data_IF_509707848596
#
_entry.id   IF_509707848596
#
_cell.length_a   1.000
_cell.length_b   1.000
_cell.length_c   1.000
_cell.angle_alpha   90.00
_cell.angle_beta   90.00
_cell.angle_gamma   90.00
#
_symmetry.space_group_name_H-M   'P 1'
#
loop_
_entity.id
_entity.type
_entity.pdbx_description
1 polymer ?
#
# COMPACT_ATOMS: atom_id res chain seq x y z
N UNK A 1 -2.86 8.75 -17.94
CA UNK A 1 -1.73 8.04 -17.17
C UNK A 1 -2.96 8.10 -15.81
N UNK A 2 -3.43 6.69 -14.87
CA UNK A 2 -4.40 7.03 -13.95
C UNK A 2 -3.13 7.07 -12.87
N UNK A 3 -3.78 7.52 -11.50
CA UNK A 3 -3.01 7.87 -10.26
C UNK A 3 -2.43 6.22 -10.21
N UNK A 4 -3.30 5.11 -10.31
CA UNK A 4 -3.30 4.04 -9.79
C UNK A 4 -2.02 3.48 -10.35
N UNK A 5 -1.63 3.35 -12.49
CA UNK A 5 -0.95 2.89 -13.33
C UNK A 5 0.40 3.89 -12.12
N UNK A 6 0.10 5.09 -12.27
CA UNK A 6 1.66 5.88 -11.65
C UNK A 6 2.24 5.16 -10.56
N UNK A 7 1.01 4.72 -9.82
CA UNK A 7 1.80 3.84 -8.13
C UNK A 7 2.31 2.27 -8.71
N UNK A 8 1.79 1.52 -9.87
CA UNK A 8 1.78 0.68 -10.12
C UNK A 8 3.63 0.81 -10.87
N UNK A 9 3.58 1.43 -11.87
CA UNK A 9 5.24 1.91 -12.15
C UNK A 9 6.06 1.80 -11.40
N UNK A 10 5.63 2.76 -10.21
CA UNK A 10 6.78 3.56 -9.24
C UNK A 10 7.07 2.39 -8.19
N UNK A 11 6.15 1.22 -8.57
CA UNK A 11 6.52 0.06 -7.54
C UNK A 11 7.40 -0.95 -8.10
N UNK A 12 6.84 -0.95 -9.30
CA UNK A 12 8.18 -1.46 -10.58
C UNK A 12 9.24 -1.75 -10.56
N UNK A 13 9.50 -0.45 -10.78
CA UNK A 13 11.28 0.32 -10.45
C UNK A 13 11.28 0.14 -8.71
N UNK A 14 11.02 -0.01 -7.90
CA UNK A 14 10.98 0.05 -6.50
C UNK A 14 11.81 -0.96 -6.03
N UNK A 15 12.57 -0.89 -4.99
CA UNK A 15 13.47 -2.51 -4.51
C UNK A 15 12.64 -3.46 -4.19
N UNK A 16 12.77 -4.53 -3.88
CA UNK A 16 12.30 -5.35 -3.63
C UNK A 16 11.46 -5.86 -1.73
N UNK A 17 12.16 -4.80 -1.11
CA UNK A 17 11.98 -4.32 0.32
C UNK A 17 11.66 -3.27 0.36
N UNK A 18 10.72 -2.33 0.61
CA UNK A 18 9.94 -0.97 0.87
C UNK A 18 10.30 -1.15 2.61
N UNK A 19 10.46 0.48 3.29
CA UNK A 19 10.02 1.11 4.52
C UNK A 19 8.48 1.22 4.40
N UNK A 20 8.07 1.56 5.42
CA UNK A 20 7.10 2.72 5.53
C UNK A 20 7.03 4.21 4.89
N UNK A 21 8.37 4.64 4.73
CA UNK A 21 8.80 5.73 4.40
C UNK A 21 8.48 6.25 2.59
N UNK A 22 9.32 5.03 2.00
CA UNK A 22 9.08 4.69 0.67
C UNK A 22 7.70 4.83 0.28
N UNK A 23 6.86 3.51 1.15
CA UNK A 23 5.57 3.64 0.64
C UNK A 23 4.47 4.96 0.49
N UNK A 24 5.00 5.23 1.98
CA UNK A 24 4.40 6.78 1.92
C UNK A 24 3.87 7.36 0.57
N UNK A 25 5.76 7.55 0.28
CA UNK A 25 6.24 8.74 -0.86
C UNK A 25 5.70 8.04 -2.38
N UNK A 26 5.65 6.46 -2.34
CA UNK A 26 4.60 6.15 -3.68
C UNK A 26 4.00 6.05 -3.97
N UNK A 27 2.89 6.23 -2.98
CA UNK A 27 1.32 5.95 -2.18
C UNK A 27 1.36 7.65 -2.18
N UNK A 28 1.77 8.73 -2.54
CA UNK A 28 1.64 9.83 -2.34
C UNK A 28 1.17 10.52 -1.25
N UNK A 29 1.23 9.59 -0.09
CA UNK A 29 0.42 9.73 1.51
C UNK A 29 1.63 10.52 2.19
N UNK A 30 0.86 11.52 3.26
CA UNK A 30 2.34 12.12 4.69
C UNK A 30 2.31 10.63 5.31
N UNK A 31 3.85 10.27 5.23
CA UNK A 31 4.62 9.55 6.22
C UNK A 31 3.14 9.51 7.64
N UNK A 32 3.22 10.11 8.23
CA UNK A 32 2.63 10.92 9.72
C UNK A 32 0.91 9.76 9.39
N UNK A 33 0.28 9.83 8.06
CA UNK A 33 -0.71 9.38 8.05
C UNK A 33 -0.84 8.38 7.50
N UNK A 34 0.20 7.60 6.82
CA UNK A 34 0.31 6.58 6.34
C UNK A 34 0.95 5.12 7.73
N UNK A 35 1.40 5.97 8.35
CA UNK A 35 1.85 5.02 10.08
C UNK A 35 0.50 4.88 10.64
N UNK A 36 -0.24 6.21 10.85
CA UNK A 36 -1.33 6.08 11.73
C UNK A 36 -2.42 5.08 10.96
N UNK A 37 -2.99 4.92 9.52
CA UNK A 37 -3.60 3.88 8.88
C UNK A 37 -2.73 2.63 9.17
N UNK A 38 -1.95 2.05 9.22
CA UNK A 38 -1.41 1.39 9.72
C UNK A 38 -1.45 0.95 11.09
N UNK A 39 -1.82 1.57 11.87
CA UNK A 39 -1.30 1.10 13.04
C UNK A 39 -2.86 0.63 13.16
N UNK A 40 -4.05 1.11 13.25
CA UNK A 40 -5.30 1.10 13.03
C UNK A 40 -5.27 -0.14 11.95
N UNK A 41 -5.08 -1.24 12.02
CA UNK A 41 -5.00 -2.01 10.52
C UNK A 41 -5.56 -1.84 9.27
N UNK A 42 -5.15 -0.45 8.93
CA UNK A 42 -5.48 -0.31 7.84
C UNK A 42 -4.16 -0.17 6.69
N UNK A 43 -4.39 -0.57 5.47
CA UNK A 43 -3.24 -0.26 4.59
C UNK A 43 -2.61 -1.75 3.73
N UNK A 44 -1.80 -1.63 3.49
CA UNK A 44 -1.07 -2.67 2.35
C UNK A 44 -0.28 -3.40 3.31
N UNK A 45 -0.01 -4.81 3.38
CA UNK A 45 0.61 -6.46 4.25
C UNK A 45 1.72 -5.40 4.22
N UNK A 46 2.21 -6.16 5.68
CA UNK A 46 3.87 -5.80 6.44
C UNK A 46 4.13 -6.85 6.90
N UNK A 47 5.90 -7.20 7.31
CA UNK A 47 6.35 -7.99 8.05
C UNK A 47 6.87 -7.47 8.82
N UNK A 48 7.33 -7.38 10.45
CA UNK A 48 7.69 -6.54 11.23
C UNK A 48 7.94 -7.93 12.18
N UNK A 49 9.61 -7.67 12.39
CA UNK A 49 10.37 -8.50 13.67
C UNK A 49 9.61 -7.87 14.91
N UNK A 50 10.36 -8.30 16.17
CA UNK A 50 10.13 -7.63 17.10
C UNK A 50 11.60 -6.69 17.37
N UNK A 51 10.88 -5.31 17.49
CA UNK A 51 11.94 -4.20 17.76
C UNK A 51 12.25 -3.54 16.33
N UNK A 52 12.24 -4.20 15.16
CA UNK A 52 12.62 -4.13 13.94
C UNK A 52 11.58 -2.71 12.98
N UNK A 53 11.65 -1.80 12.24
CA UNK A 53 10.65 -1.37 11.35
C UNK A 53 10.28 -2.41 10.61
N UNK A 54 8.85 -1.73 10.14
CA UNK A 54 8.05 -2.40 9.16
C UNK A 54 8.48 -2.51 8.11
N UNK A 55 8.66 -3.86 7.71
CA UNK A 55 9.20 -4.01 6.28
C UNK A 55 7.78 -4.32 4.98
N UNK A 56 7.84 -3.81 3.75
CA UNK A 56 7.07 -4.42 2.66
C UNK A 56 7.54 -4.74 1.43
N UNK A 57 7.13 -6.12 1.60
CA UNK A 57 7.38 -6.65 0.00
C UNK A 57 6.84 -5.88 -1.10
N UNK A 58 7.53 -5.48 -2.47
CA UNK A 58 7.04 -4.89 -3.82
C UNK A 58 6.15 -5.74 -3.94
N UNK A 59 6.02 -7.26 -4.23
CA UNK A 59 4.79 -7.67 -4.66
C UNK A 59 3.75 -7.71 -3.96
N UNK A 60 3.73 -8.01 -2.69
CA UNK A 60 2.51 -7.73 -2.01
C UNK A 60 1.87 -6.60 -1.70
N UNK A 61 2.46 -5.22 -1.99
CA UNK A 61 2.12 -4.12 -2.38
C UNK A 61 1.29 -4.02 -3.46
N UNK A 62 1.92 -4.10 -4.64
CA UNK A 62 1.27 -4.06 -6.31
C UNK A 62 -0.24 -5.32 -6.05
N UNK A 63 0.02 -6.51 -5.69
CA UNK A 63 -1.23 -6.92 -5.35
C UNK A 63 -2.22 -6.41 -4.32
N UNK A 64 -1.59 -5.83 -3.24
CA UNK A 64 -2.55 -4.71 -2.78
C UNK A 64 -3.18 -3.89 -3.60
N UNK A 65 -2.57 -2.84 -4.70
CA UNK A 65 -3.29 -1.66 -5.30
C UNK A 65 -3.54 -2.29 -6.35
N UNK A 66 -3.48 -3.25 -7.13
CA UNK A 66 -4.54 -4.55 -7.94
C UNK A 66 -5.82 -4.98 -7.21
N UNK A 67 -5.75 -5.46 -5.76
CA UNK A 67 -6.91 -5.61 -5.25
C UNK A 67 -8.31 -4.18 -4.95
N UNK A 68 -7.49 -3.45 -4.62
CA UNK A 68 -7.99 -2.08 -4.30
C UNK A 68 -8.70 -1.40 -5.58
N UNK A 69 -7.97 -1.68 -6.95
CA UNK A 69 -8.29 -1.44 -8.20
C UNK A 69 -10.14 -2.47 -8.46
N UNK A 70 -10.06 -3.68 -8.32
CA UNK A 70 -11.12 -4.45 -8.30
C UNK A 70 -12.23 -4.26 -7.44
N UNK A 71 -12.03 -3.96 -6.00
CA UNK A 71 -13.14 -3.34 -5.17
C UNK A 71 -13.59 -1.66 -5.34
N UNK A 72 -12.95 -1.04 -5.90
CA UNK A 72 -12.97 0.61 -6.66
C UNK A 72 -13.50 0.40 -8.46
N UNK A 73 -13.92 -0.81 -8.45
CA UNK A 73 -15.45 -0.58 -10.00
C UNK A 73 -16.50 -0.25 -9.05
N UNK A 74 -17.60 0.74 -9.56
CA UNK A 74 -18.49 1.48 -9.21
C UNK A 74 -19.59 0.58 -9.87
N UNK A 75 -19.84 -0.90 -9.03
CA UNK A 75 -20.67 -2.02 -9.81
C UNK A 75 -21.36 -2.84 -8.76
N UNK A 76 -20.71 -3.00 -7.23
CA UNK A 76 -20.79 -4.07 -6.47
C UNK A 76 -20.77 -2.99 -5.20
N UNK A 77 -22.44 -2.65 -4.67
CA UNK A 77 -22.94 -2.35 -3.40
C UNK A 77 -22.57 -3.45 -2.06
N UNK A 78 -22.41 -3.21 -1.47
CA UNK A 78 -22.05 -4.33 -0.25
C UNK A 78 -20.75 -3.52 0.71
N UNK A 79 -21.39 -2.82 1.70
CA UNK A 79 -21.76 -3.55 2.99
C UNK A 79 -20.58 -4.10 3.85
N UNK A 80 -20.39 -2.93 4.81
CA UNK A 80 -19.22 -3.53 6.13
C UNK A 80 -18.89 -4.65 6.82
N UNK A 81 -17.97 -4.22 7.08
CA UNK A 81 -17.45 -4.27 8.26
C UNK A 81 -15.94 -3.97 8.63
#
# INVERSE_FOLDING_TARGET
MTYIEKVLQRLEYAPEFLTSGMVAQILEIPPTAFNKRRVRGGGPPFEQLPGCRPTYSRAALIAWVKRGKVYKSPGAGGMEL
#
